data_IF_965185589842
#
_entry.id   IF_965185589842
#
_cell.length_a   1.000
_cell.length_b   1.000
_cell.length_c   1.000
_cell.angle_alpha   90.00
_cell.angle_beta   90.00
_cell.angle_gamma   90.00
#
_symmetry.space_group_name_H-M   'P 1'
#
loop_
_entity.id
_entity.type
_entity.pdbx_description
1 polymer ?
#
# COMPACT_ATOMS: atom_id res chain seq x y z
N UNK A 1 -24.83 11.78 11.45
CA UNK A 1 -24.14 10.67 10.61
C UNK A 1 -22.62 11.00 10.86
N UNK A 2 -22.01 10.25 10.93
CA UNK A 2 -20.20 10.02 11.12
C UNK A 2 -19.81 10.71 9.94
N UNK A 3 -19.23 11.67 9.98
CA UNK A 3 -18.65 11.85 8.32
C UNK A 3 -17.77 10.40 7.86
N UNK A 4 -17.50 10.29 7.11
CA UNK A 4 -16.56 8.77 6.44
C UNK A 4 -15.21 10.11 6.20
N UNK A 5 -14.01 9.25 6.85
CA UNK A 5 -12.72 10.10 6.06
C UNK A 5 -12.45 10.48 5.43
N UNK A 6 -11.95 11.43 4.51
CA UNK A 6 -11.71 11.75 3.31
C UNK A 6 -10.50 10.28 2.86
N UNK A 7 -10.94 9.34 1.80
CA UNK A 7 -9.50 8.44 1.59
C UNK A 7 -8.71 9.24 0.65
N UNK A 8 -7.59 9.22 0.43
CA UNK A 8 -6.72 9.40 -0.41
C UNK A 8 -6.65 8.83 -1.86
N UNK A 9 -6.38 9.47 -2.96
CA UNK A 9 -6.14 8.27 -4.17
C UNK A 9 -4.39 8.74 -4.54
N UNK A 10 -3.35 7.91 -4.28
CA UNK A 10 -2.08 7.81 -4.91
C UNK A 10 -1.81 7.39 -6.29
N UNK A 11 -1.13 8.16 -6.68
CA UNK A 11 -0.78 7.85 -8.31
C UNK A 11 0.43 7.03 -8.54
N UNK A 12 0.13 6.32 -9.35
CA UNK A 12 1.76 5.93 -10.13
C UNK A 12 2.23 6.98 -10.88
N UNK A 13 3.78 7.05 -10.66
CA UNK A 13 4.71 8.25 -11.05
C UNK A 13 5.53 7.42 -12.06
N UNK A 14 4.99 7.37 -13.09
CA UNK A 14 5.98 6.48 -14.23
C UNK A 14 7.08 7.01 -14.53
N UNK A 15 7.21 8.73 -14.33
CA UNK A 15 8.53 9.48 -14.77
C UNK A 15 9.27 9.63 -13.60
N UNK A 16 9.07 9.23 -12.39
CA UNK A 16 9.69 8.90 -11.04
C UNK A 16 11.37 9.46 -10.78
N UNK A 17 11.73 8.52 -12.07
CA UNK A 17 13.48 8.46 -12.30
C UNK A 17 13.90 9.02 -13.74
N UNK A 18 12.76 10.03 -13.89
CA UNK A 18 13.07 10.31 -15.83
C UNK A 18 12.71 9.33 -16.91
N UNK A 19 13.15 8.44 -16.87
CA UNK A 19 12.90 7.18 -17.70
C UNK A 19 11.21 6.82 -17.06
N UNK A 20 10.74 6.32 -18.18
CA UNK A 20 9.30 6.42 -17.56
C UNK A 20 9.48 4.80 -17.05
N UNK A 21 8.83 4.12 -15.91
CA UNK A 21 8.79 3.26 -15.31
C UNK A 21 7.51 2.03 -15.73
N UNK A 22 7.51 1.14 -15.95
CA UNK A 22 6.41 0.04 -15.75
C UNK A 22 6.03 -0.43 -14.14
N UNK A 23 7.32 -0.74 -13.65
CA UNK A 23 7.03 -1.58 -12.54
C UNK A 23 8.40 -0.30 -11.33
N UNK A 24 7.96 -0.22 -10.46
CA UNK A 24 8.92 0.38 -8.70
C UNK A 24 8.96 -0.55 -8.25
N UNK A 25 10.38 -1.10 -7.62
CA UNK A 25 10.31 -2.06 -6.81
C UNK A 25 11.54 -1.45 -5.94
N UNK A 26 10.95 -1.30 -4.53
CA UNK A 26 12.10 -0.62 -3.10
C UNK A 26 11.20 -1.51 -2.01
N UNK A 27 12.30 -1.52 -1.09
CA UNK A 27 12.27 -1.66 0.34
C UNK A 27 11.01 -0.42 1.09
N UNK A 28 10.11 -0.96 1.20
CA UNK A 28 9.15 0.06 2.35
C UNK A 28 9.31 1.12 2.73
N UNK A 29 10.43 0.47 3.85
CA UNK A 29 10.97 1.45 4.98
C UNK A 29 12.28 2.44 4.44
N UNK A 30 12.32 2.38 2.67
CA UNK A 30 13.55 2.89 2.39
C UNK A 30 12.47 4.12 1.06
N UNK A 31 11.22 4.02 0.91
CA UNK A 31 10.28 4.49 0.70
C UNK A 31 9.71 6.03 0.80
N UNK A 32 10.55 7.02 0.64
CA UNK A 32 10.06 8.97 1.29
C UNK A 32 8.64 8.73 1.24
N UNK A 33 7.63 8.49 0.33
CA UNK A 33 6.35 8.88 0.58
C UNK A 33 5.35 7.37 0.53
N UNK A 34 5.81 6.66 0.99
CA UNK A 34 4.72 5.81 1.33
C UNK A 34 4.23 5.62 2.99
N UNK A 35 2.78 5.65 3.15
CA UNK A 35 2.03 5.89 4.35
C UNK A 35 2.34 4.82 5.05
N UNK A 36 3.48 5.82 5.90
CA UNK A 36 3.45 4.90 7.48
C UNK A 36 2.34 5.35 8.76
N UNK A 37 1.32 6.47 8.57
CA UNK A 37 0.49 7.00 9.57
C UNK A 37 -0.90 6.20 9.16
N UNK A 38 -1.96 6.45 10.45
CA UNK A 38 -2.97 5.30 9.94
C UNK A 38 -4.00 5.82 8.90
N UNK A 39 -4.08 6.74 8.09
CA UNK A 39 -4.49 7.42 7.04
C UNK A 39 -4.79 6.61 5.75
N UNK A 40 -6.23 6.50 5.84
CA UNK A 40 -6.48 5.35 4.39
C UNK A 40 -6.76 6.00 2.81
N UNK A 41 -6.32 4.84 2.49
CA UNK A 41 -5.93 5.59 1.41
C UNK A 41 -5.75 4.10 0.24
N UNK A 42 -6.07 4.66 -1.40
CA UNK A 42 -6.22 3.92 -2.37
C UNK A 42 -4.78 4.12 -3.18
N UNK A 43 -4.96 3.53 -4.15
CA UNK A 43 -3.90 3.78 -5.15
C UNK A 43 -4.73 3.27 -5.95
N UNK A 44 -4.12 4.41 -7.74
CA UNK A 44 -4.73 3.95 -8.77
C UNK A 44 -4.13 2.57 -9.49
N UNK A 45 -2.80 1.90 -9.26
CA UNK A 45 -2.31 0.99 -9.69
C UNK A 45 -1.93 -0.46 -9.11
N UNK A 46 -1.41 -1.46 -9.76
CA UNK A 46 -1.46 -2.45 -8.70
C UNK A 46 -0.18 -2.46 -7.14
N UNK A 47 -0.44 -3.03 -6.91
CA UNK A 47 0.98 -3.04 -5.57
C UNK A 47 0.74 -4.53 -4.87
N UNK A 48 2.10 -5.16 -4.70
CA UNK A 48 2.34 -6.25 -4.50
C UNK A 48 3.40 -5.86 -3.56
N UNK A 49 2.91 -6.78 -1.91
CA UNK A 49 3.55 -6.15 -0.84
C UNK A 49 4.30 -7.77 -0.45
N UNK A 50 5.49 -7.97 -0.20
CA UNK A 50 5.99 -9.19 -0.26
C UNK A 50 6.46 -9.18 1.95
N UNK A 51 6.24 -9.66 2.44
CA UNK A 51 6.54 -9.88 3.94
C UNK A 51 7.48 -10.41 4.13
N UNK A 52 8.93 -9.78 4.15
CA UNK A 52 9.57 -10.37 4.11
C UNK A 52 10.40 -10.90 5.80
N UNK A 53 9.62 -9.88 6.40
CA UNK A 53 10.14 -10.13 8.26
C UNK A 53 9.03 -9.48 9.11
N UNK A 54 8.62 -9.72 10.00
CA UNK A 54 7.93 -9.04 10.72
C UNK A 54 6.15 -9.94 10.97
N UNK A 55 5.42 -9.54 12.13
CA UNK A 55 4.38 -9.76 12.24
C UNK A 55 3.12 -8.94 12.54
N UNK A 56 1.90 -9.10 12.12
CA UNK A 56 0.99 -8.07 12.32
C UNK A 56 -0.19 -7.84 11.61
N UNK A 57 -1.12 -7.17 11.47
CA UNK A 57 -2.47 -7.67 10.74
C UNK A 57 -2.73 -6.11 9.67
N UNK A 58 -2.74 -6.99 8.46
CA UNK A 58 -3.18 -6.06 7.69
C UNK A 58 -4.56 -6.16 7.33
N UNK A 59 -4.97 -4.81 7.16
CA UNK A 59 -6.54 -4.47 6.06
C UNK A 59 -6.50 -4.46 5.23
N UNK A 60 -7.50 -4.80 4.28
CA UNK A 60 -7.60 -4.25 3.02
C UNK A 60 -8.93 -4.44 2.91
N UNK A 61 -9.58 -3.30 2.63
CA UNK A 61 -10.85 -3.12 2.42
C UNK A 61 -11.65 -3.54 3.49
N UNK A 62 -12.79 -4.24 3.59
CA UNK A 62 -13.27 -4.47 5.25
C UNK A 62 -12.67 -5.98 5.60
N UNK A 63 -11.43 -6.44 4.84
CA UNK A 63 -10.65 -7.87 5.01
C UNK A 63 -9.65 -7.52 5.82
N UNK A 64 -9.47 -8.31 6.84
CA UNK A 64 -8.37 -8.22 8.17
C UNK A 64 -7.57 -9.76 8.26
N UNK A 65 -6.06 -9.41 7.49
CA UNK A 65 -6.04 -10.93 7.48
C UNK A 65 -4.22 -10.37 8.49
N UNK A 66 -3.58 -12.11 9.34
CA UNK A 66 -2.42 -11.74 10.19
C UNK A 66 -1.59 -11.85 8.80
N UNK A 67 -0.74 -10.99 9.34
CA UNK A 67 0.70 -11.06 8.34
C UNK A 67 1.89 -11.99 9.02
N UNK A 68 2.73 -12.19 8.48
CA UNK A 68 4.10 -12.73 9.20
C UNK A 68 4.91 -13.13 7.65
N UNK A 69 5.98 -13.61 7.73
CA UNK A 69 6.78 -13.99 7.10
C UNK A 69 7.03 -14.67 5.59
N UNK A 70 6.83 -14.38 4.45
CA UNK A 70 6.20 -15.51 3.45
C UNK A 70 4.72 -15.29 3.01
N UNK A 71 4.37 -14.14 3.54
CA UNK A 71 3.00 -14.02 2.61
C UNK A 71 3.40 -12.52 1.57
N UNK A 72 2.84 -13.02 0.75
CA UNK A 72 2.39 -11.71 -0.84
C UNK A 72 1.01 -11.39 -0.86
N UNK A 73 0.81 -10.56 -0.61
CA UNK A 73 -0.23 -9.05 -0.67
C UNK A 73 -0.51 -8.91 -2.12
N UNK A 74 -1.51 -9.18 -2.72
CA UNK A 74 -2.02 -8.51 -4.26
C UNK A 74 -3.50 -7.15 -3.48
N UNK A 75 -2.77 -5.87 -4.28
CA UNK A 75 -3.83 -4.79 -3.81
C UNK A 75 -4.12 -4.38 -5.43
N UNK A 76 -5.53 -4.43 -5.58
CA UNK A 76 -5.74 -3.64 -6.89
C UNK A 76 -6.33 -2.65 -6.75
N UNK A 77 -5.95 -1.52 -7.88
CA UNK A 77 -7.01 -0.35 -8.05
C UNK A 77 -7.63 -0.08 -7.14
N UNK A 78 -7.52 0.70 -6.36
CA UNK A 78 -8.94 1.38 -5.79
C UNK A 78 -9.73 0.50 -4.48
N UNK A 79 -8.92 -0.48 -4.02
CA UNK A 79 -9.07 -0.85 -2.53
C UNK A 79 -8.54 -0.38 -1.51
N UNK A 80 -9.31 -0.48 -0.66
CA UNK A 80 -8.85 1.12 0.32
C UNK A 80 -7.88 -0.04 1.43
N UNK A 81 -6.78 0.59 2.26
CA UNK A 81 -6.23 0.09 2.94
C UNK A 81 -5.33 1.19 3.77
N UNK A 82 -5.31 0.82 5.25
CA UNK A 82 -4.09 1.57 6.05
C UNK A 82 -2.73 0.84 5.54
N UNK A 83 -1.41 1.55 6.28
CA UNK A 83 -0.74 1.26 5.87
C UNK A 83 -0.23 -0.32 6.40
N UNK A 84 0.73 -1.21 5.61
CA UNK A 84 1.17 -2.28 5.98
C UNK A 84 1.77 -2.00 7.41
N UNK A 85 1.62 -2.33 8.69
CA UNK A 85 2.12 -2.09 9.72
C UNK A 85 2.77 -3.54 10.24
#
# INVERSE_FOLDING_TARGET
>A
MASIPPIKTYYFLPYKYGLELLLDIGYIETLKHYVLDSTLHQVNFYEIIFIHKGSGTFALDENKMPISPKIIIFISPGQVHPPAG
#
